data_IF_710478728615
#
_entry.id   IF_710478728615
#
_cell.length_a   1.000
_cell.length_b   1.000
_cell.length_c   1.000
_cell.angle_alpha   90.00
_cell.angle_beta   90.00
_cell.angle_gamma   90.00
#
_symmetry.space_group_name_H-M   'P 1'
#
loop_
_entity.id
_entity.type
_entity.pdbx_description
1 polymer ?
#
# COMPACT_ATOMS: atom_id res chain seq x y z
N UNK A 1 0.26 5.13 3.66
CA UNK A 1 0.98 3.90 3.32
C UNK A 1 1.73 4.11 4.54
N UNK A 2 2.39 2.59 5.20
CA UNK A 2 3.14 2.24 6.23
C UNK A 2 3.28 0.68 5.70
N UNK A 3 5.10 0.45 6.52
CA UNK A 3 5.37 -0.51 6.32
C UNK A 3 6.50 -0.79 7.25
N UNK A 4 6.35 -1.84 8.29
CA UNK A 4 7.21 -2.55 8.90
C UNK A 4 8.30 -3.66 8.98
N UNK A 5 9.24 -3.85 9.63
CA UNK A 5 9.82 -4.73 9.59
C UNK A 5 10.80 -5.10 10.78
N UNK A 6 10.58 -6.40 11.41
CA UNK A 6 10.84 -6.86 12.99
C UNK A 6 12.25 -8.10 12.61
N UNK A 7 13.06 -8.07 13.69
CA UNK A 7 13.88 -9.34 13.35
C UNK A 7 13.72 -9.64 14.90
N UNK A 8 14.00 -11.00 15.37
CA UNK A 8 14.86 -11.77 16.39
C UNK A 8 15.95 -12.54 15.72
N UNK A 9 17.26 -12.44 16.22
CA UNK A 9 18.36 -13.18 16.19
C UNK A 9 18.68 -13.63 17.18
N UNK A 10 19.81 -14.57 16.68
CA UNK A 10 20.85 -14.73 17.62
C UNK A 10 22.02 -13.94 17.87
N UNK A 11 22.22 -12.98 17.02
CA UNK A 11 23.20 -12.40 16.86
C UNK A 11 22.75 -10.90 16.78
N UNK A 12 23.72 -9.74 16.62
CA UNK A 12 22.84 -8.40 16.47
C UNK A 12 22.68 -8.71 15.38
N UNK A 13 21.30 -7.60 15.20
CA UNK A 13 20.18 -7.40 14.12
C UNK A 13 20.15 -6.42 14.10
N UNK A 14 21.07 -5.37 14.39
CA UNK A 14 20.99 -3.79 14.02
C UNK A 14 20.85 -3.63 12.42
N UNK A 15 21.79 -4.09 11.61
CA UNK A 15 21.55 -3.77 10.70
C UNK A 15 20.30 -4.46 9.46
N UNK A 16 20.35 -5.81 10.19
CA UNK A 16 19.13 -6.47 9.78
C UNK A 16 17.87 -5.29 9.69
N UNK A 17 17.40 -4.88 10.99
CA UNK A 17 16.29 -4.10 10.64
C UNK A 17 16.27 -2.87 10.15
N UNK A 18 17.90 -1.96 10.36
CA UNK A 18 17.66 -0.69 9.50
C UNK A 18 17.61 -1.09 8.04
N UNK A 19 18.28 -1.72 7.22
CA UNK A 19 17.95 -2.13 6.04
C UNK A 19 16.78 -2.97 5.52
N UNK A 20 16.65 -3.82 6.62
CA UNK A 20 14.87 -3.88 6.34
C UNK A 20 13.77 -3.22 6.11
N UNK A 21 13.89 -2.35 6.77
CA UNK A 21 13.07 -1.27 7.02
C UNK A 21 13.30 -0.61 6.19
N UNK A 22 14.52 0.22 5.46
CA UNK A 22 14.40 0.97 4.22
C UNK A 22 14.15 0.55 3.09
N UNK A 23 14.09 -0.48 2.74
CA UNK A 23 13.40 -1.67 1.60
C UNK A 23 11.88 -0.97 1.44
N UNK A 24 11.20 -0.89 2.52
CA UNK A 24 10.13 -0.34 2.73
C UNK A 24 9.49 0.96 2.31
N UNK A 25 10.72 1.71 2.09
CA UNK A 25 10.84 3.49 1.50
C UNK A 25 9.81 3.66 0.75
N UNK A 26 9.11 2.70 -0.19
CA UNK A 26 7.99 2.66 -1.08
C UNK A 26 6.51 2.93 -0.56
N UNK A 27 6.78 2.55 0.83
CA UNK A 27 5.57 2.15 1.61
C UNK A 27 5.35 3.50 2.52
N UNK A 28 5.82 4.80 2.70
CA UNK A 28 6.23 5.77 3.38
C UNK A 28 6.61 7.17 3.27
N UNK A 29 6.78 7.90 3.43
CA UNK A 29 8.05 8.80 3.24
C UNK A 29 8.13 9.96 3.83
N UNK A 30 7.57 10.18 4.83
CA UNK A 30 7.30 11.08 6.02
C UNK A 30 7.55 11.16 7.02
N UNK A 31 7.46 9.75 8.01
CA UNK A 31 8.08 9.50 9.44
C UNK A 31 8.62 8.17 8.70
N UNK A 32 10.08 7.59 9.87
CA UNK A 32 10.19 6.78 10.38
C UNK A 32 10.79 6.65 11.93
N UNK A 33 10.67 5.29 12.12
CA UNK A 33 11.07 4.66 13.53
C UNK A 33 11.81 3.69 13.51
N UNK A 34 12.63 3.37 14.50
CA UNK A 34 13.52 2.28 14.95
C UNK A 34 13.40 1.72 16.62
N UNK A 35 13.08 0.64 16.57
CA UNK A 35 12.98 0.66 18.19
C UNK A 35 13.94 -0.86 18.95
N UNK A 36 14.24 -0.81 19.68
CA UNK A 36 15.14 -1.90 19.91
C UNK A 36 15.46 -2.52 20.55
N UNK A 37 15.89 -3.73 21.63
CA UNK A 37 15.84 -4.01 22.96
C UNK A 37 17.55 -4.62 23.29
N UNK A 38 18.58 -3.89 24.13
CA UNK A 38 19.77 -4.15 24.02
C UNK A 38 19.92 -5.14 25.15
N UNK A 39 19.15 -5.74 25.76
CA UNK A 39 18.95 -7.03 27.30
C UNK A 39 18.89 -5.77 28.90
N UNK A 40 18.67 -4.61 28.58
CA UNK A 40 18.38 -3.97 29.60
C UNK A 40 16.89 -2.77 28.93
N UNK A 41 17.63 -2.02 28.32
CA UNK A 41 16.41 -0.80 27.32
C UNK A 41 15.84 -1.29 26.30
N UNK A 42 14.99 -0.49 26.37
CA UNK A 42 14.17 0.11 24.76
C UNK A 42 14.92 1.42 24.36
N UNK A 43 15.57 1.24 23.33
CA UNK A 43 16.38 2.12 22.64
C UNK A 43 15.41 2.60 21.81
N UNK A 44 14.87 4.01 21.28
CA UNK A 44 14.27 4.45 19.92
C UNK A 44 14.20 5.53 19.26
N UNK A 45 14.61 5.85 18.46
CA UNK A 45 14.67 6.97 17.36
C UNK A 45 13.32 7.00 16.21
N UNK A 46 12.86 8.35 16.44
CA UNK A 46 12.08 8.38 15.27
C UNK A 46 12.46 9.95 14.56
N UNK A 47 12.13 9.56 13.43
CA UNK A 47 12.52 10.72 12.78
C UNK A 47 11.61 11.49 11.43
N UNK A 48 11.05 12.45 10.76
CA UNK A 48 10.74 13.09 9.51
C UNK A 48 11.91 12.52 8.27
N UNK A 49 10.98 12.41 7.53
CA UNK A 49 11.75 11.72 5.78
C UNK A 49 11.36 12.64 5.16
N UNK A 50 10.55 14.03 5.37
CA UNK A 50 10.10 14.83 4.62
C UNK A 50 11.08 15.78 3.81
N UNK A 51 12.04 15.89 4.56
CA UNK A 51 13.42 16.44 3.96
C UNK A 51 14.86 15.87 4.01
N UNK A 52 14.57 14.10 4.02
CA UNK A 52 15.79 13.57 3.54
C UNK A 52 15.41 12.08 3.45
N UNK A 53 16.37 11.00 3.26
CA UNK A 53 16.07 9.43 3.02
C UNK A 53 16.46 9.41 4.53
N UNK A 54 15.86 7.94 4.58
CA UNK A 54 15.71 6.94 5.63
C UNK A 54 17.11 7.06 6.22
N UNK A 55 17.36 6.00 5.37
CA UNK A 55 19.55 6.22 5.58
C UNK A 55 20.38 7.38 6.01
N UNK A 56 20.22 8.35 5.97
CA UNK A 56 20.69 9.84 6.12
C UNK A 56 20.15 9.91 7.10
N UNK A 57 18.79 10.14 7.85
CA UNK A 57 18.80 10.22 9.27
C UNK A 57 19.47 9.26 10.37
N UNK A 58 18.89 8.00 10.10
CA UNK A 58 19.13 6.80 10.73
C UNK A 58 20.86 6.43 11.06
N UNK A 59 21.30 6.87 9.86
CA UNK A 59 22.89 6.32 9.97
C UNK A 59 23.52 6.74 11.08
N UNK A 60 24.03 8.08 11.44
CA UNK A 60 24.35 8.08 12.56
C UNK A 60 23.86 8.12 13.94
N UNK A 61 22.74 7.48 14.30
CA UNK A 61 22.43 6.70 14.75
C UNK A 61 22.69 5.27 15.22
N UNK A 62 22.94 4.36 14.20
CA UNK A 62 23.82 2.79 14.91
C UNK A 62 24.00 2.46 15.54
N UNK A 63 25.07 3.37 16.20
CA UNK A 63 25.99 2.46 17.17
C UNK A 63 24.68 2.41 18.33
N UNK A 64 23.94 3.59 18.64
CA UNK A 64 23.25 3.58 20.06
C UNK A 64 22.45 2.03 20.12
N UNK A 65 22.29 1.50 19.12
CA UNK A 65 21.40 0.14 18.90
C UNK A 65 22.42 -0.93 18.83
N UNK A 66 24.11 -0.71 19.16
CA UNK A 66 24.95 -1.85 18.83
C UNK A 66 24.68 -2.80 20.09
N UNK A 67 24.35 -4.23 19.55
CA UNK A 67 24.63 -5.57 20.80
C UNK A 67 23.14 -5.48 20.68
N UNK A 68 22.03 -5.38 19.89
CA UNK A 68 21.10 -5.58 19.85
C UNK A 68 20.17 -6.67 19.53
N UNK A 69 20.12 -7.49 19.83
CA UNK A 69 19.27 -8.86 19.27
C UNK A 69 18.20 -8.88 19.06
N UNK A 70 16.69 -8.19 19.30
CA UNK A 70 15.66 -7.94 18.85
C UNK A 70 15.25 -6.16 18.40
N UNK A 71 14.47 -6.07 17.22
CA UNK A 71 14.57 -4.94 16.79
C UNK A 71 13.17 -4.60 16.07
N UNK A 72 12.66 -4.18 15.93
CA UNK A 72 11.39 -3.52 14.86
C UNK A 72 11.72 -1.74 14.33
N UNK A 73 11.36 -1.78 13.34
CA UNK A 73 10.93 -0.68 12.71
C UNK A 73 10.01 -0.47 11.63
N UNK A 74 9.79 0.88 11.28
CA UNK A 74 8.42 1.29 10.52
C UNK A 74 8.64 2.39 9.71
N UNK A 75 8.66 2.79 8.45
CA UNK A 75 8.25 3.25 7.50
C UNK A 75 6.56 4.01 7.52
N UNK A 76 6.42 5.24 7.50
CA UNK A 76 4.79 6.17 7.92
C UNK A 76 4.88 6.83 7.16
N UNK A 77 3.60 7.17 6.56
CA UNK A 77 3.15 8.53 5.67
C UNK A 77 2.03 9.13 6.88
N UNK A 78 2.26 8.98 8.07
CA UNK A 78 1.80 9.85 8.71
C UNK A 78 1.38 9.65 10.14
N UNK A 79 2.19 8.44 10.77
CA UNK A 79 1.82 8.79 12.61
C UNK A 79 3.32 8.26 12.81
N UNK A 80 3.95 9.23 13.71
CA UNK A 80 4.61 8.91 14.41
C UNK A 80 5.25 7.31 15.27
N UNK A 81 5.99 6.45 15.09
CA UNK A 81 6.12 5.48 15.41
C UNK A 81 7.83 4.69 15.95
N UNK A 82 8.09 4.02 16.47
CA UNK A 82 7.12 3.08 17.19
C UNK A 82 6.75 3.60 18.58
N UNK A 83 5.58 3.46 18.96
CA UNK A 83 5.31 3.66 20.62
C UNK A 83 5.71 2.77 21.66
N UNK A 84 6.40 3.63 22.82
CA UNK A 84 6.79 2.52 23.58
C UNK A 84 5.85 2.43 25.03
N UNK A 85 5.21 2.07 25.50
CA UNK A 85 4.41 1.54 26.93
C UNK A 85 5.57 0.85 28.00
N UNK A 86 5.47 1.26 29.03
CA UNK A 86 5.40 1.10 30.60
C UNK A 86 3.90 0.48 31.20
N UNK A 87 3.54 -0.65 31.12
CA UNK A 87 2.31 -1.33 31.54
C UNK A 87 2.66 -2.90 32.20
N UNK A 88 0.93 -3.42 33.20
CA UNK A 88 1.37 -4.44 33.64
C UNK A 88 1.62 -5.59 33.38
N UNK A 89 1.84 -5.44 31.62
CA UNK A 89 2.24 -6.20 30.25
C UNK A 89 3.48 -6.36 30.30
N UNK A 90 4.57 -5.42 31.05
CA UNK A 90 5.94 -5.58 30.97
C UNK A 90 5.92 -3.63 30.20
N UNK A 91 7.48 -3.71 30.08
CA UNK A 91 7.31 -2.67 28.29
C UNK A 91 7.60 -3.13 27.52
N UNK A 92 7.03 -2.75 26.35
CA UNK A 92 7.15 -2.88 25.20
C UNK A 92 7.18 -1.65 24.03
N UNK A 93 7.63 -1.66 22.98
CA UNK A 93 7.25 -0.74 21.80
C UNK A 93 6.31 -1.40 20.77
N UNK A 94 5.66 -0.94 20.20
CA UNK A 94 4.47 -1.47 19.03
C UNK A 94 4.49 -0.26 17.97
N UNK A 95 4.32 -0.99 16.80
CA UNK A 95 4.05 -0.57 15.43
C UNK A 95 3.11 -1.14 14.66
N UNK A 96 2.26 -0.06 13.75
CA UNK A 96 0.81 -0.58 13.87
C UNK A 96 0.57 0.01 11.99
N UNK A 97 0.45 -1.29 11.20
CA UNK A 97 0.02 -0.44 9.83
C UNK A 97 -1.29 -1.02 9.52
N UNK A 98 -2.05 0.16 9.27
CA UNK A 98 -3.82 -0.71 9.34
C UNK A 98 -4.33 1.09 8.89
N UNK A 99 -5.50 1.18 9.20
CA UNK A 99 -6.93 2.23 9.37
C UNK A 99 -7.80 1.74 9.96
N UNK A 100 -7.76 2.90 11.01
CA UNK A 100 -9.11 2.52 12.32
C UNK A 100 -9.82 3.94 11.86
N UNK A 101 -11.20 2.83 11.33
CA UNK A 101 -12.19 3.58 10.44
C UNK A 101 -12.76 4.25 11.91
N UNK A 102 -13.26 3.19 13.36
CA UNK A 102 -13.60 4.34 14.06
C UNK A 102 -12.70 4.11 15.34
N UNK A 103 -11.70 5.56 15.11
CA UNK A 103 -10.43 5.97 15.78
C UNK A 103 -11.51 6.64 17.18
N UNK A 104 -12.15 7.59 16.46
CA UNK A 104 -12.53 8.30 17.32
C UNK A 104 -14.06 7.77 18.13
N UNK A 105 -14.27 6.65 17.82
CA UNK A 105 -15.07 6.11 18.72
C UNK A 105 -14.27 5.26 19.78
N UNK A 106 -13.30 4.65 19.51
CA UNK A 106 -11.96 3.69 20.71
C UNK A 106 -11.46 4.97 21.66
N UNK A 107 -10.97 6.10 21.14
CA UNK A 107 -10.93 7.56 21.67
C UNK A 107 -12.04 7.75 22.72
N UNK A 108 -13.09 7.64 22.25
CA UNK A 108 -14.52 8.21 23.66
C UNK A 108 -14.46 7.51 24.82
N UNK A 109 -14.40 5.87 24.38
CA UNK A 109 -14.40 4.95 25.19
C UNK A 109 -13.04 5.18 26.10
N UNK A 110 -12.10 4.99 25.92
CA UNK A 110 -10.99 5.01 26.66
C UNK A 110 -11.13 6.56 27.62
N UNK A 111 -10.87 7.82 26.86
CA UNK A 111 -11.79 9.29 27.89
C UNK A 111 -12.91 9.27 28.77
N UNK A 112 -13.89 8.36 28.57
CA UNK A 112 -15.19 8.02 29.60
C UNK A 112 -14.32 7.10 30.66
N UNK A 113 -13.34 6.56 31.11
CA UNK A 113 -12.75 5.89 31.85
C UNK A 113 -11.64 6.43 32.18
N UNK A 114 -11.68 8.06 31.96
CA UNK A 114 -10.54 9.24 32.45
C UNK A 114 -9.06 8.17 32.13
N UNK A 115 -8.25 7.79 30.97
CA UNK A 115 -7.53 7.40 30.61
C UNK A 115 -7.07 8.56 29.44
N UNK A 116 -5.72 8.77 29.37
CA UNK A 116 -5.66 9.84 28.79
C UNK A 116 -4.53 9.54 27.57
N UNK A 117 -4.25 10.54 26.46
CA UNK A 117 -3.03 9.94 25.35
C UNK A 117 -2.82 10.97 24.88
N UNK A 118 -1.12 10.81 25.28
CA UNK A 118 0.14 11.37 25.60
C UNK A 118 1.33 11.98 23.86
N UNK A 119 0.46 10.93 22.53
CA UNK A 119 0.71 10.89 21.18
C UNK A 119 -0.34 11.96 20.44
N UNK A 120 0.14 12.67 19.26
CA UNK A 120 -0.31 13.43 18.58
C UNK A 120 0.28 12.81 17.08
N UNK A 121 -0.69 12.89 16.37
CA UNK A 121 -0.35 12.87 14.97
C UNK A 121 -1.62 13.45 13.94
N UNK A 122 -0.71 15.02 13.56
CA UNK A 122 -1.10 16.45 13.14
C UNK A 122 -3.00 16.98 13.91
N UNK A 123 -2.80 16.70 15.54
CA UNK A 123 -3.34 17.43 15.72
C UNK A 123 -4.47 16.35 16.32
N UNK A 124 -4.50 15.13 16.07
CA UNK A 124 -5.45 14.25 16.46
C UNK A 124 -4.69 13.03 17.12
N UNK A 125 -5.96 11.88 18.13
CA UNK A 125 -4.84 10.73 19.01
C UNK A 125 -3.74 10.42 17.50
N UNK A 126 -2.64 9.97 17.95
CA UNK A 126 -2.23 9.47 17.06
C UNK A 126 -2.48 7.64 16.92
N UNK A 127 -3.46 7.14 15.71
CA UNK A 127 -3.76 5.54 16.11
C UNK A 127 -2.97 4.38 16.61
N UNK A 128 -1.62 4.42 16.88
CA UNK A 128 -0.89 3.96 17.01
C UNK A 128 -1.17 3.50 18.17
N UNK A 129 -1.27 4.64 19.37
CA UNK A 129 -1.35 5.02 20.34
C UNK A 129 -2.85 4.17 21.52
N UNK A 130 -4.34 4.37 20.32
CA UNK A 130 -5.02 4.03 20.58
C UNK A 130 -4.79 2.49 20.33
N UNK A 131 -4.43 1.67 19.57
CA UNK A 131 -3.99 0.12 19.63
C UNK A 131 -2.85 -0.19 20.84
N UNK A 132 -2.04 0.52 20.97
CA UNK A 132 -1.85 -0.02 22.32
C UNK A 132 -2.31 0.41 23.52
N UNK A 133 -3.20 1.40 23.70
CA UNK A 133 -3.73 1.13 24.58
C UNK A 133 -5.06 -0.06 24.99
N UNK A 134 -5.44 -0.17 23.08
CA UNK A 134 -5.75 -1.87 22.97
C UNK A 134 -5.53 -2.32 23.65
N UNK A 135 -4.08 -3.01 23.25
CA UNK A 135 -3.20 -4.23 23.92
C UNK A 135 -3.31 -3.80 25.13
N UNK A 136 -3.15 -2.86 26.07
CA UNK A 136 -2.97 -2.36 27.49
C UNK A 136 -3.96 -3.44 28.41
N UNK A 137 -5.62 -2.95 27.58
CA UNK A 137 -6.50 -3.41 28.38
C UNK A 137 -6.31 -5.07 28.82
N UNK A 138 -5.53 -5.63 27.84
CA UNK A 138 -5.92 -7.18 28.33
C UNK A 138 -4.77 -7.56 29.60
N UNK A 139 -5.30 -8.96 29.99
CA UNK A 139 -4.56 -8.95 31.66
C UNK A 139 -3.03 -9.73 30.87
N UNK A 140 -3.30 -10.43 29.31
CA UNK A 140 -2.32 -10.48 28.46
C UNK A 140 -2.05 -9.84 27.00
N UNK A 141 -0.64 -10.43 26.75
CA UNK A 141 -0.60 -9.89 25.36
C UNK A 141 -1.73 -10.45 24.26
N UNK A 142 -1.98 -11.54 24.25
CA UNK A 142 -3.03 -12.46 23.76
C UNK A 142 -4.58 -12.15 23.74
N UNK A 143 -4.77 -11.45 24.91
CA UNK A 143 -6.23 -10.83 25.29
C UNK A 143 -5.98 -9.20 24.65
N UNK A 144 -4.61 -8.77 24.82
CA UNK A 144 -4.61 -7.43 24.04
C UNK A 144 -5.01 -7.47 22.43
N UNK A 145 -4.07 -8.25 21.93
CA UNK A 145 -3.99 -8.48 20.80
C UNK A 145 -5.85 -8.48 20.13
N UNK A 146 -6.45 -9.70 21.08
CA UNK A 146 -7.87 -10.54 20.78
C UNK A 146 -9.08 -8.92 20.96
N UNK A 147 -8.21 -7.98 21.91
CA UNK A 147 -9.12 -6.37 22.39
C UNK A 147 -9.05 -5.39 20.66
N UNK A 148 -7.70 -5.75 19.79
CA UNK A 148 -7.87 -5.00 18.79
C UNK A 148 -8.40 -5.72 17.77
N UNK A 149 -7.91 -6.91 17.50
CA UNK A 149 -9.40 -7.75 16.80
C UNK A 149 -10.65 -7.78 16.73
N UNK A 150 -11.38 -7.34 17.71
CA UNK A 150 -12.84 -7.06 18.03
C UNK A 150 -13.19 -5.64 17.72
N UNK A 151 -12.32 -4.96 18.43
CA UNK A 151 -12.58 -3.35 18.44
C UNK A 151 -12.44 -2.40 17.27
N UNK A 152 -11.21 -2.97 16.46
CA UNK A 152 -11.28 -1.83 15.24
C UNK A 152 -11.91 -2.60 13.88
N UNK A 153 -12.39 -1.08 13.54
CA UNK A 153 -13.33 -1.51 12.20
C UNK A 153 -12.30 -0.59 11.62
N UNK A 154 -12.34 -1.75 10.32
CA UNK A 154 -10.99 -1.42 8.89
C UNK A 154 -10.10 -2.24 9.22
N UNK A 155 -9.21 -2.25 9.11
CA UNK A 155 -7.64 -2.59 9.51
C UNK A 155 -6.46 -2.46 9.68
N UNK A 156 -5.78 -3.28 10.82
CA UNK A 156 -4.40 -3.10 12.24
C UNK A 156 -3.51 -4.60 12.04
N UNK A 157 -2.64 -4.22 11.49
CA UNK A 157 -1.60 -5.34 11.50
C UNK A 157 -0.77 -4.90 12.44
N UNK A 158 -0.07 -4.99 13.02
CA UNK A 158 0.96 -4.77 14.33
C UNK A 158 2.13 -5.87 14.81
N UNK A 159 3.56 -5.44 15.06
CA UNK A 159 4.17 -5.78 16.00
C UNK A 159 4.63 -5.30 17.38
N UNK A 160 4.71 -6.29 18.00
CA UNK A 160 5.02 -5.99 19.78
C UNK A 160 6.52 -6.38 19.84
N UNK A 161 7.25 -4.90 20.21
CA UNK A 161 8.52 -5.60 20.64
C UNK A 161 8.48 -5.83 22.13
N UNK A 162 9.13 -6.61 22.69
CA UNK A 162 9.18 -7.24 23.92
C UNK A 162 10.67 -7.55 24.48
N UNK A 163 10.56 -7.69 25.41
CA UNK A 163 11.77 -7.77 26.11
C UNK A 163 12.84 -9.62 25.29
N UNK A 164 11.56 -10.58 25.41
CA UNK A 164 11.63 -11.93 24.90
C UNK A 164 11.66 -12.29 23.43
N UNK A 165 11.03 -11.41 22.53
CA UNK A 165 10.63 -11.51 21.21
C UNK A 165 9.55 -10.51 21.20
N UNK A 166 9.12 -10.98 19.46
CA UNK A 166 8.48 -9.97 18.63
C UNK A 166 6.76 -10.51 18.90
N UNK A 167 5.40 -9.65 19.13
CA UNK A 167 4.62 -10.61 18.19
C UNK A 167 4.18 -9.78 17.26
N UNK A 168 3.78 -10.57 16.86
CA UNK A 168 3.66 -10.54 15.34
C UNK A 168 2.18 -11.04 15.04
N UNK A 169 1.11 -9.79 14.54
CA UNK A 169 -0.32 -9.78 15.09
C UNK A 169 -1.25 -9.13 13.29
N UNK A 170 -1.86 -10.07 12.51
CA UNK A 170 -2.04 -9.90 11.03
C UNK A 170 -3.88 -9.21 11.57
N UNK A 171 -4.21 -8.60 10.40
CA UNK A 171 -5.73 -7.95 10.91
C UNK A 171 -6.39 -9.19 10.40
N UNK A 172 -7.72 -8.88 11.24
CA UNK A 172 -9.05 -10.11 11.00
C UNK A 172 -9.32 -10.58 9.65
N UNK A 173 -9.56 -9.71 8.42
CA UNK A 173 -9.12 -10.48 7.60
C UNK A 173 -8.31 -10.46 6.63
N UNK A 174 -6.79 -10.27 7.14
CA UNK A 174 -5.65 -10.57 6.43
C UNK A 174 -5.27 -9.34 5.15
N UNK A 175 -6.55 -7.94 5.36
CA UNK A 175 -5.73 -6.91 4.58
C UNK A 175 -4.94 -6.57 3.98
N UNK A 176 -4.01 -6.59 5.05
CA UNK A 176 -2.40 -5.85 4.77
C UNK A 176 -1.51 -7.27 4.88
N UNK A 177 -0.66 -7.50 4.49
CA UNK A 177 0.38 -9.00 4.22
C UNK A 177 1.34 -8.82 6.17
N UNK A 178 1.31 -9.80 6.49
CA UNK A 178 2.77 -9.87 7.48
C UNK A 178 3.17 -11.49 7.20
N UNK A 179 4.70 -10.88 6.04
CA UNK A 179 5.17 -12.27 5.60
C UNK A 179 6.40 -12.42 6.80
N UNK A 180 6.87 -13.86 7.00
CA UNK A 180 7.84 -14.79 7.90
C UNK A 180 8.63 -15.13 6.92
N UNK A 181 9.67 -14.23 7.60
CA UNK A 181 11.12 -15.35 6.81
C UNK A 181 11.88 -15.62 8.23
N UNK A 182 13.13 -16.64 7.73
CA UNK A 182 14.11 -17.03 8.61
C UNK A 182 15.27 -17.31 7.91
N UNK A 183 16.67 -17.27 8.55
CA UNK A 183 17.99 -17.36 7.92
C UNK A 183 18.58 -18.76 9.34
N UNK A 184 19.73 -18.68 8.79
CA UNK A 184 20.20 -19.72 10.35
C UNK A 184 20.53 -19.08 11.59
N UNK A 185 20.73 -17.96 11.51
CA UNK A 185 20.73 -16.85 13.53
C UNK A 185 18.88 -16.63 13.41
N UNK A 186 18.23 -16.47 13.00
CA UNK A 186 16.96 -16.01 13.36
C UNK A 186 15.58 -15.82 12.46
N UNK A 187 14.97 -15.47 13.16
CA UNK A 187 13.40 -15.01 12.23
C UNK A 187 13.32 -13.68 11.72
N UNK A 188 12.28 -12.99 10.78
CA UNK A 188 12.15 -11.74 10.19
C UNK A 188 10.47 -11.97 9.85
N UNK A 189 10.20 -10.68 10.64
CA UNK A 189 8.27 -10.10 10.16
C UNK A 189 8.79 -9.15 9.36
N UNK A 190 7.83 -8.51 7.99
CA UNK A 190 8.12 -7.93 7.33
C UNK A 190 6.54 -7.51 6.45
N UNK A 191 6.29 -6.50 6.19
CA UNK A 191 4.92 -6.00 5.46
C UNK A 191 5.00 -7.02 3.97
N UNK A 192 6.74 -6.72 3.52
CA UNK A 192 6.87 -7.08 2.10
C UNK A 192 8.60 -7.50 2.10
N UNK A 193 8.29 -9.08 1.15
CA UNK A 193 9.44 -9.86 1.22
C UNK A 193 10.36 -9.15 0.45
N UNK A 194 10.69 -8.16 0.06
CA UNK A 194 11.76 -7.63 -1.24
C UNK A 194 12.87 -7.64 -0.33
N UNK A 195 12.93 -7.51 0.81
CA UNK A 195 14.16 -7.39 1.94
C UNK A 195 14.84 -8.16 2.37
N UNK A 196 14.08 -9.86 1.67
CA UNK A 196 14.62 -11.20 2.56
C UNK A 196 15.89 -11.43 1.48
N UNK A 197 15.61 -11.01 0.82
CA UNK A 197 16.37 -11.65 -0.34
C UNK A 197 18.30 -11.50 -0.50
N UNK A 198 18.30 -10.27 -0.53
CA UNK A 198 19.15 -9.18 -0.13
C UNK A 198 20.33 -9.14 1.86
N UNK A 199 18.81 -9.63 2.43
CA UNK A 199 19.06 -9.62 3.83
C UNK A 199 19.76 -11.32 4.18
N UNK A 200 19.69 -11.91 3.23
CA UNK A 200 19.85 -13.32 3.47
C UNK A 200 18.51 -14.34 3.82
N UNK A 201 17.64 -13.54 4.27
CA UNK A 201 16.30 -14.70 4.62
C UNK A 201 15.63 -15.29 3.39
N UNK A 202 14.78 -16.47 4.05
CA UNK A 202 14.20 -17.37 2.87
C UNK A 202 12.73 -16.94 3.43
N UNK A 203 11.87 -17.08 2.68
CA UNK A 203 10.28 -16.83 3.12
C UNK A 203 9.41 -17.75 3.56
N UNK A 204 9.44 -17.97 4.78
CA UNK A 204 8.12 -19.29 5.45
C UNK A 204 6.94 -19.51 5.31
N UNK A 205 6.12 -18.05 5.53
CA UNK A 205 5.13 -18.24 4.83
C UNK A 205 4.05 -16.71 5.05
N UNK A 206 3.07 -16.54 4.58
CA UNK A 206 2.45 -15.42 5.26
C UNK A 206 1.86 -15.73 6.49
N UNK A 207 1.79 -14.96 7.36
CA UNK A 207 0.90 -15.18 8.61
C UNK A 207 -0.82 -15.16 8.41
N UNK A 208 -1.42 -15.74 8.78
CA UNK A 208 -2.75 -15.59 8.43
C UNK A 208 -3.55 -14.92 9.04
N UNK A 209 -4.75 -14.42 8.17
CA UNK A 209 -5.54 -13.35 9.19
C UNK A 209 -6.13 -14.08 10.30
N UNK A 210 -6.16 -12.85 11.38
CA UNK A 210 -6.33 -13.42 12.96
C UNK A 210 -5.47 -13.60 13.57
N UNK A 211 -4.51 -13.80 12.59
CA UNK A 211 -3.53 -15.13 13.61
C UNK A 211 -2.58 -14.46 14.14
N UNK A 212 -2.10 -14.27 15.55
CA UNK A 212 -0.46 -13.97 16.04
C UNK A 212 0.31 -14.62 16.37
N UNK A 213 1.29 -14.71 16.33
CA UNK A 213 2.48 -15.47 16.67
C UNK A 213 3.60 -14.38 17.70
N UNK A 214 4.23 -15.05 18.71
CA UNK A 214 5.42 -15.04 19.37
C UNK A 214 6.71 -15.45 19.13
N UNK A 215 7.27 -15.02 18.30
CA UNK A 215 8.65 -15.03 17.77
C UNK A 215 9.83 -14.70 18.81
N UNK A 216 10.26 -15.60 19.44
CA UNK A 216 11.60 -16.02 20.05
C UNK A 216 12.84 -16.40 19.25
N UNK A 217 13.99 -16.20 20.13
CA UNK A 217 15.66 -16.99 19.63
C UNK A 217 15.65 -17.86 19.67
N UNK A 218 14.33 -18.87 20.33
CA UNK A 218 14.24 -20.56 20.69
C UNK A 218 12.89 -20.70 19.48
N UNK A 219 12.35 -20.23 19.02
CA UNK A 219 11.21 -20.24 18.25
C UNK A 219 9.90 -19.60 17.99
N UNK A 220 9.11 -20.45 17.26
CA UNK A 220 7.85 -19.37 17.12
C UNK A 220 6.34 -20.82 17.78
N UNK A 221 5.69 -19.52 18.09
CA UNK A 221 4.82 -19.87 19.16
C UNK A 221 3.40 -19.52 18.84
N UNK A 222 2.17 -20.37 18.61
CA UNK A 222 0.70 -19.62 17.87
C UNK A 222 -0.03 -18.49 19.47
N UNK A 223 -0.07 -17.55 19.34
CA UNK A 223 -0.54 -16.70 20.20
C UNK A 223 -2.29 -17.00 20.04
N UNK A 224 -2.97 -16.55 18.77
CA UNK A 224 -3.97 -16.79 18.63
C UNK A 224 -4.06 -17.25 17.28
N UNK A 225 -5.62 -18.31 17.29
CA UNK A 225 -6.09 -18.92 16.57
C UNK A 225 -6.10 -17.89 15.00
N UNK A 226 -5.99 -18.68 13.73
CA UNK A 226 -6.41 -18.03 12.68
C UNK A 226 -8.11 -17.99 12.32
N UNK A 227 -7.80 -17.15 11.73
CA UNK A 227 -9.85 -16.57 10.96
C UNK A 227 -9.79 -17.73 10.27
N UNK A 228 -11.40 -18.25 9.81
CA UNK A 228 -11.48 -18.69 8.67
C UNK A 228 -11.75 -17.78 7.30
N UNK A 229 -12.10 -16.33 7.48
CA UNK A 229 -12.47 -15.54 6.41
C UNK A 229 -10.87 -14.64 5.90
N UNK A 230 -10.64 -14.90 4.86
CA UNK A 230 -9.81 -13.52 4.46
C UNK A 230 -10.17 -13.00 2.96
N UNK A 231 -9.23 -11.48 3.11
CA UNK A 231 -9.68 -10.50 1.80
C UNK A 231 -8.52 -9.66 1.92
N UNK A 232 -7.36 -10.20 1.13
CA UNK A 232 -5.88 -9.34 1.39
C UNK A 232 -6.62 -8.18 -0.07
N UNK A 233 -6.01 -7.61 -0.02
CA UNK A 233 -5.96 -6.13 -0.81
C UNK A 233 -5.50 -7.01 -1.95
N UNK A 234 -6.17 -6.40 -3.08
CA UNK A 234 -5.73 -6.93 -4.51
C UNK A 234 -5.10 -5.64 -4.99
N UNK A 235 -5.13 -4.46 -4.42
CA UNK A 235 -4.32 -3.26 -5.01
C UNK A 235 -2.49 -3.53 -4.65
N UNK A 236 -2.35 -4.62 -3.99
CA UNK A 236 -1.32 -5.03 -3.44
C UNK A 236 -0.40 -5.88 -4.79
N UNK A 237 -1.08 -6.35 -5.42
CA UNK A 237 -0.55 -6.63 -7.16
C UNK A 237 -0.85 -5.46 -8.11
N UNK A 238 -1.97 -5.24 -7.94
CA UNK A 238 -2.09 -4.02 -8.68
C UNK A 238 -0.97 -2.72 -8.93
N UNK A 239 -1.04 -2.15 -7.74
CA UNK A 239 -0.55 -1.18 -7.61
C UNK A 239 1.00 -1.12 -6.27
N UNK A 240 0.37 -1.24 -5.41
CA UNK A 240 1.17 -0.83 -4.10
C UNK A 240 2.36 -1.84 -4.00
N UNK A 241 2.33 -2.77 -4.31
CA UNK A 241 3.43 -3.93 -3.98
C UNK A 241 4.58 -3.70 -4.83
N UNK A 242 5.81 -3.96 -4.19
CA UNK A 242 7.46 -3.76 -4.45
C UNK A 242 7.24 -5.15 -5.67
N UNK A 243 7.63 -4.93 -6.79
CA UNK A 243 7.80 -5.79 -7.93
C UNK A 243 8.17 -7.15 -8.07
N UNK A 244 9.30 -7.29 -6.68
CA UNK A 244 9.97 -8.83 -6.75
C UNK A 244 9.21 -9.57 -5.18
N UNK A 245 8.34 -8.49 -4.74
CA UNK A 245 7.31 -9.05 -3.32
C UNK A 245 7.15 -10.15 -3.48
N UNK A 246 6.22 -10.98 -2.96
CA UNK A 246 5.45 -11.99 -2.85
C UNK A 246 4.44 -11.89 -1.61
N UNK A 247 2.99 -11.95 -2.22
CA UNK A 247 1.95 -12.09 -1.40
C UNK A 247 1.49 -13.10 -1.48
N UNK A 248 0.90 -14.18 -0.53
CA UNK A 248 0.14 -15.33 -0.53
C UNK A 248 0.67 -16.06 -1.87
N UNK A 249 1.92 -16.33 -1.68
CA UNK A 249 2.79 -17.19 -2.54
C UNK A 249 3.01 -16.41 -3.89
N UNK A 250 2.29 -14.90 -4.45
CA UNK A 250 2.21 -14.73 -5.67
C UNK A 250 3.02 -13.10 -5.59
N UNK A 251 3.70 -13.86 -6.83
CA UNK A 251 4.47 -12.42 -7.10
C UNK A 251 4.09 -11.58 -7.62
N UNK A 252 4.29 -10.19 -7.23
CA UNK A 252 3.70 -8.87 -7.68
C UNK A 252 3.83 -8.69 -8.96
N UNK A 253 5.22 -8.80 -9.24
CA UNK A 253 5.55 -8.03 -11.63
C UNK A 253 4.64 -9.46 -12.12
N UNK A 254 4.93 -10.61 -11.67
CA UNK A 254 4.14 -11.45 -12.71
C UNK A 254 2.81 -11.73 -12.55
N UNK A 255 1.96 -10.80 -11.87
CA UNK A 255 0.58 -10.98 -11.73
C UNK A 255 0.60 -9.55 -12.57
N UNK A 256 1.25 -8.53 -12.03
CA UNK A 256 0.90 -7.56 -13.11
C UNK A 256 1.20 -8.40 -15.47
N UNK A 257 1.77 -8.88 -15.33
CA UNK A 257 2.16 -9.34 -16.62
C UNK A 257 0.95 -9.77 -17.07
N UNK A 258 0.67 -10.84 -16.02
CA UNK A 258 -0.47 -11.59 -16.42
C UNK A 258 -1.86 -10.42 -16.19
N UNK A 259 -2.28 -9.74 -15.87
CA UNK A 259 -2.99 -8.61 -15.67
C UNK A 259 -2.79 -7.82 -17.62
N UNK A 260 -1.72 -7.12 -17.60
CA UNK A 260 -0.81 -6.37 -19.34
C UNK A 260 -1.98 -7.84 -20.00
N UNK A 261 -1.81 -9.15 -19.86
CA UNK A 261 -1.99 -10.23 -20.90
C UNK A 261 -3.28 -10.34 -21.24
N UNK A 262 -4.36 -9.91 -20.10
CA UNK A 262 -5.56 -10.25 -20.29
C UNK A 262 -6.24 -8.96 -20.47
N UNK A 263 -5.50 -7.60 -20.66
CA UNK A 263 -6.26 -6.60 -21.32
C UNK A 263 -5.85 -6.47 -23.10
N UNK A 264 -4.94 -7.48 -23.04
CA UNK A 264 -4.11 -7.12 -24.65
C UNK A 264 -5.87 -8.28 -25.34
N UNK A 265 -5.98 -9.86 -24.64
CA UNK A 265 -6.75 -10.10 -25.06
C UNK A 265 -8.21 -9.71 -25.48
N UNK A 266 -8.86 -8.40 -24.71
CA UNK A 266 -9.87 -8.09 -25.29
C UNK A 266 -9.96 -6.65 -25.48
N UNK A 267 -8.13 -6.41 -26.54
CA UNK A 267 -7.97 -4.92 -27.42
C UNK A 267 -7.34 -5.24 -28.45
N UNK A 268 -8.17 -4.25 -29.34
CA UNK A 268 -8.03 -4.03 -30.94
C UNK A 268 -7.49 -3.32 -31.37
N UNK A 269 -7.08 -2.64 -30.79
CA UNK A 269 -6.40 -1.54 -30.86
C UNK A 269 -5.04 -1.51 -32.17
N UNK A 270 -4.86 -0.40 -32.85
CA UNK A 270 -4.17 -0.50 -33.89
C UNK A 270 -2.64 0.28 -33.55
N UNK A 271 -1.92 -0.22 -32.96
CA UNK A 271 -0.86 1.39 -32.13
C UNK A 271 0.82 0.93 -32.85
N UNK A 272 1.62 1.79 -32.70
CA UNK A 272 3.13 1.54 -33.46
C UNK A 272 3.87 0.92 -32.24
N UNK A 273 3.20 1.38 -31.10
CA UNK A 273 4.31 0.55 -29.73
C UNK A 273 3.34 0.66 -28.21
N UNK A 274 3.66 -0.08 -27.49
CA UNK A 274 3.16 -0.22 -26.11
C UNK A 274 4.14 0.57 -25.31
N UNK A 275 3.43 1.03 -24.21
CA UNK A 275 4.66 1.93 -23.27
C UNK A 275 4.25 1.83 -21.75
N UNK A 276 4.36 1.62 -20.83
CA UNK A 276 3.90 2.48 -19.34
C UNK A 276 4.46 3.31 -18.88
N UNK A 277 3.11 3.84 -17.82
CA UNK A 277 3.39 5.03 -17.14
C UNK A 277 4.15 4.89 -16.09
N UNK A 278 5.84 4.94 -15.86
CA UNK A 278 6.35 4.40 -15.06
C UNK A 278 6.54 5.10 -13.38
N UNK A 279 6.89 4.24 -12.49
CA UNK A 279 7.36 3.00 -12.71
C UNK A 279 6.10 1.56 -12.72
N UNK A 280 4.95 2.18 -11.93
CA UNK A 280 3.56 0.59 -11.53
C UNK A 280 3.14 0.21 -13.36
N UNK A 281 2.89 1.42 -13.82
CA UNK A 281 2.15 0.45 -15.35
C UNK A 281 3.28 -0.03 -16.31
N UNK A 282 4.77 -0.75 -15.93
CA UNK A 282 5.60 -1.22 -16.63
C UNK A 282 5.57 -2.73 -16.91
N UNK A 283 5.06 -2.91 -15.55
CA UNK A 283 4.68 -4.79 -15.70
C UNK A 283 3.55 -5.00 -16.64
N UNK A 284 2.67 -4.55 -16.35
CA UNK A 284 1.47 -4.18 -16.85
C UNK A 284 1.63 -4.37 -18.69
N UNK A 285 2.27 -2.70 -19.42
CA UNK A 285 3.05 -2.88 -20.30
C UNK A 285 3.83 -3.60 -20.97
N UNK A 286 4.63 -4.70 -20.24
CA UNK A 286 5.40 -5.31 -20.99
C UNK A 286 4.55 -6.95 -21.01
N UNK A 287 3.78 -7.26 -19.99
CA UNK A 287 2.65 -8.49 -20.08
C UNK A 287 1.87 -8.00 -21.44
N UNK A 288 1.00 -6.74 -21.77
CA UNK A 288 0.28 -6.64 -22.80
C UNK A 288 1.37 -6.45 -24.25
N UNK A 289 2.31 -5.69 -23.98
CA UNK A 289 3.32 -6.09 -25.44
C UNK A 289 3.86 -7.70 -25.84
N UNK A 290 4.14 -8.12 -25.02
CA UNK A 290 4.25 -9.74 -25.00
C UNK A 290 2.91 -10.37 -25.74
N UNK A 291 1.65 -10.08 -24.83
CA UNK A 291 0.74 -10.72 -25.74
C UNK A 291 0.28 -10.15 -26.99
N UNK A 292 0.05 -9.65 -27.36
CA UNK A 292 0.39 -7.98 -28.76
C UNK A 292 1.58 -8.75 -29.69
N UNK A 293 2.56 -8.93 -29.31
CA UNK A 293 3.16 -8.91 -29.96
C UNK A 293 3.77 -7.85 -30.28
N UNK A 294 3.88 -6.54 -29.75
CA UNK A 294 3.95 -4.94 -30.35
C UNK A 294 5.30 -4.83 -29.82
N UNK A 295 5.85 -3.53 -29.90
CA UNK A 295 7.28 -3.08 -29.56
C UNK A 295 7.50 -2.83 -28.18
N UNK A 296 7.73 -2.79 -26.79
CA UNK A 296 7.36 -2.16 -25.73
C UNK A 296 8.74 -0.80 -25.65
N UNK A 297 8.11 0.32 -25.77
CA UNK A 297 9.25 1.60 -25.77
C UNK A 297 8.85 2.41 -24.51
N UNK A 298 10.15 3.59 -24.49
CA UNK A 298 9.64 4.61 -23.00
C UNK A 298 9.62 5.66 -23.89
N UNK A 299 8.79 6.31 -23.82
CA UNK A 299 8.24 7.26 -24.39
C UNK A 299 7.90 8.50 -23.28
N UNK A 300 8.24 8.06 -21.93
CA UNK A 300 8.26 8.21 -21.01
C UNK A 300 9.35 7.98 -20.02
N UNK A 301 10.00 8.94 -18.98
CA UNK A 301 11.42 8.47 -18.19
C UNK A 301 11.36 9.15 -17.08
N UNK A 302 11.16 8.70 -16.05
CA UNK A 302 11.01 8.99 -15.05
C UNK A 302 12.23 10.21 -14.40
N UNK A 303 12.33 11.57 -14.24
CA UNK A 303 13.27 12.23 -14.27
C UNK A 303 14.29 12.16 -12.82
N UNK A 304 13.95 12.02 -11.70
CA UNK A 304 14.28 10.83 -10.61
C UNK A 304 13.78 10.00 -9.42
N UNK A 305 14.07 8.97 -9.39
CA UNK A 305 13.70 8.18 -8.56
C UNK A 305 13.41 8.76 -7.39
N UNK A 306 14.16 10.57 -6.98
CA UNK A 306 14.39 11.14 -5.62
C UNK A 306 13.14 11.83 -5.04
N UNK A 307 12.01 12.13 -5.92
CA UNK A 307 10.96 13.56 -5.74
C UNK A 307 9.88 12.60 -5.04
N UNK A 308 8.92 13.03 -4.40
CA UNK A 308 7.82 12.87 -3.66
C UNK A 308 6.52 12.39 -3.93
N UNK A 309 6.33 11.70 -3.69
CA UNK A 309 4.57 11.30 -4.77
C UNK A 309 3.48 12.71 -5.09
N UNK A 310 3.22 13.15 -5.81
CA UNK A 310 2.87 14.62 -6.49
C UNK A 310 1.65 14.87 -5.72
N UNK A 311 1.09 14.03 -5.24
CA UNK A 311 -0.06 14.46 -4.12
C UNK A 311 0.08 15.17 -2.75
N UNK A 312 1.56 14.71 -2.43
CA UNK A 312 2.11 15.20 -1.27
C UNK A 312 2.19 16.99 -1.00
N UNK A 313 2.38 17.32 -1.69
CA UNK A 313 2.48 19.19 -1.19
C UNK A 313 1.06 19.81 -1.19
N UNK A 314 1.03 20.02 0.08
CA UNK A 314 -0.33 20.80 0.63
C UNK A 314 -1.13 21.99 -0.22
N UNK A 315 0.48 22.49 -1.01
CA UNK A 315 -0.21 23.32 -2.12
C UNK A 315 -0.36 23.04 -3.50
N UNK A 316 -1.07 23.36 -3.89
CA UNK A 316 -1.60 22.85 -5.00
C UNK A 316 -0.53 23.14 -6.03
N UNK A 317 0.28 24.31 -6.10
CA UNK A 317 1.36 24.92 -7.10
C UNK A 317 2.17 24.29 -7.32
N UNK A 318 2.80 23.82 -5.81
CA UNK A 318 4.07 22.81 -5.64
C UNK A 318 3.05 21.39 -6.34
N UNK A 319 1.92 21.23 -6.03
CA UNK A 319 1.92 19.83 -6.85
C UNK A 319 2.44 19.92 -8.00
N UNK A 320 1.60 20.63 -8.70
CA UNK A 320 1.62 21.06 -10.25
C UNK A 320 3.07 20.43 -10.93
N UNK A 321 3.79 21.73 -9.88
CA UNK A 321 5.32 22.09 -10.06
C UNK A 321 5.98 20.27 -10.15
N UNK A 322 5.71 19.89 -9.03
CA UNK A 322 6.15 18.30 -9.00
C UNK A 322 5.40 17.49 -9.98
N UNK A 323 4.56 17.27 -10.91
CA UNK A 323 3.52 16.42 -11.88
C UNK A 323 4.68 17.10 -12.58
N UNK A 324 5.23 18.14 -13.21
CA UNK A 324 5.40 18.42 -14.65
C UNK A 324 7.24 18.07 -14.39
N UNK A 325 7.73 18.14 -13.15
CA UNK A 325 9.40 17.90 -13.26
C UNK A 325 9.30 16.10 -12.88
N UNK A 326 8.34 15.49 -12.92
CA UNK A 326 8.96 13.86 -12.64
C UNK A 326 8.88 12.83 -14.06
N UNK A 327 8.07 13.49 -14.45
CA UNK A 327 7.92 12.73 -16.30
C UNK A 327 8.77 13.66 -17.48
N UNK A 328 9.54 13.06 -17.93
CA UNK A 328 10.39 13.70 -19.30
C UNK A 328 9.94 12.86 -20.44
N UNK A 329 9.24 13.57 -21.69
CA UNK A 329 9.02 12.71 -22.77
C UNK A 329 10.05 12.67 -23.36
N UNK A 330 10.54 11.73 -24.03
CA UNK A 330 11.43 11.34 -25.12
C UNK A 330 10.73 11.49 -26.49
N UNK A 331 10.87 12.76 -26.98
CA UNK A 331 10.73 13.39 -28.59
C UNK A 331 10.84 12.21 -29.78
N UNK A 332 12.22 11.38 -29.35
CA UNK A 332 12.48 10.39 -30.32
C UNK A 332 11.86 9.59 -30.56
N UNK A 333 10.58 9.59 -29.61
CA UNK A 333 9.60 8.50 -29.55
C UNK A 333 8.28 8.78 -29.39
N UNK A 334 7.72 10.01 -29.09
CA UNK A 334 6.26 10.01 -29.14
C UNK A 334 6.03 10.92 -30.77
N UNK A 335 6.84 11.84 -31.85
CA UNK A 335 6.69 11.99 -32.93
C UNK A 335 5.89 11.44 -33.57
N UNK A 336 4.71 11.77 -34.30
CA UNK A 336 3.79 11.04 -35.09
C UNK A 336 3.63 10.10 -34.95
N UNK A 337 4.03 9.39 -33.46
CA UNK A 337 3.35 8.11 -32.98
C UNK A 337 1.96 7.86 -32.46
N UNK A 338 1.33 6.59 -32.60
CA UNK A 338 0.54 6.28 -32.18
C UNK A 338 0.63 4.95 -30.99
N UNK A 339 0.52 5.86 -29.54
CA UNK A 339 0.75 5.11 -28.54
C UNK A 339 -0.19 4.17 -27.50
N UNK A 340 0.13 3.50 -27.23
CA UNK A 340 -0.74 2.48 -25.62
C UNK A 340 0.02 2.67 -24.82
N UNK A 341 -0.33 2.85 -23.81
CA UNK A 341 -0.06 3.52 -22.36
C UNK A 341 -0.40 2.40 -21.98
N UNK A 342 0.06 1.76 -20.65
CA UNK A 342 -0.65 0.94 -19.67
C UNK A 342 -0.16 1.41 -18.75
N UNK A 343 -0.91 1.91 -17.54
CA UNK A 343 -1.49 2.67 -16.42
C UNK A 343 -1.68 1.71 -14.97
N UNK A 344 -1.33 1.96 -13.62
CA UNK A 344 -2.01 0.99 -12.90
C UNK A 344 -3.60 1.36 -12.08
N UNK A 345 -3.81 2.54 -12.34
CA UNK A 345 -5.21 2.89 -11.78
C UNK A 345 -5.34 5.03 -12.25
N UNK A 346 -6.58 5.46 -12.26
CA UNK A 346 -7.15 6.58 -12.35
C UNK A 346 -7.77 7.00 -10.75
N UNK A 347 -7.11 7.54 -10.24
CA UNK A 347 -7.81 8.60 -8.48
C UNK A 347 -8.22 9.64 -9.26
N UNK A 348 -7.45 10.41 -9.65
CA UNK A 348 -7.96 11.99 -9.85
C UNK A 348 -8.04 12.31 -11.56
N UNK A 349 -7.22 11.88 -11.98
CA UNK A 349 -6.98 11.71 -13.55
C UNK A 349 -6.19 13.34 -13.65
N UNK A 350 -5.65 14.14 -12.80
CA UNK A 350 -5.34 15.52 -13.10
C UNK A 350 -3.99 14.92 -13.88
N UNK A 351 -3.07 14.12 -13.01
CA UNK A 351 -1.89 14.13 -13.37
C UNK A 351 -1.51 13.32 -14.72
N UNK A 352 -2.88 12.56 -15.03
CA UNK A 352 -2.47 11.83 -16.70
C UNK A 352 -3.44 12.92 -17.85
N UNK A 353 -3.95 13.67 -17.11
CA UNK A 353 -4.18 14.60 -18.10
C UNK A 353 -3.02 15.40 -18.60
N UNK A 354 -2.62 15.96 -17.85
CA UNK A 354 -1.46 16.89 -17.90
C UNK A 354 0.17 16.07 -18.77
N UNK A 355 0.27 14.71 -18.74
CA UNK A 355 1.03 13.94 -19.27
C UNK A 355 0.60 13.88 -20.66
N UNK A 356 -0.82 13.87 -20.96
CA UNK A 356 -1.27 13.73 -22.43
C UNK A 356 -1.54 15.05 -22.93
N UNK A 357 -1.61 15.99 -22.54
CA UNK A 357 -1.82 17.12 -23.05
C UNK A 357 -0.05 17.76 -23.77
N UNK A 358 1.05 17.32 -22.27
CA UNK A 358 2.64 17.51 -22.78
C UNK A 358 2.86 16.11 -23.92
N UNK A 359 2.47 14.99 -23.78
CA UNK A 359 2.63 13.84 -25.35
C UNK A 359 2.19 14.97 -26.57
N UNK A 360 0.83 15.94 -26.41
CA UNK A 360 0.95 16.57 -28.02
C UNK A 360 1.39 17.54 -28.10
N UNK A 361 1.59 18.08 -27.08
CA UNK A 361 3.21 19.51 -27.42
C UNK A 361 3.87 18.65 -28.05
N UNK A 362 4.35 17.37 -27.67
CA UNK A 362 5.46 16.71 -28.50
C UNK A 362 5.33 15.90 -29.84
N UNK A 363 3.78 16.07 -30.09
CA UNK A 363 3.71 16.05 -31.72
C UNK A 363 3.11 14.33 -31.83
N UNK A 364 2.67 13.69 -30.56
CA UNK A 364 2.01 12.71 -30.61
C UNK A 364 0.47 12.44 -31.41
N UNK A 365 0.77 11.17 -32.35
CA UNK A 365 -0.61 11.42 -33.23
C UNK A 365 -2.01 11.38 -32.40
N UNK A 366 -1.41 9.67 -31.96
CA UNK A 366 -2.81 9.19 -31.16
C UNK A 366 -2.37 8.50 -29.42
N UNK A 367 -3.00 8.84 -28.62
CA UNK A 367 -2.96 8.31 -27.34
C UNK A 367 -4.09 7.60 -26.42
N UNK A 368 -3.75 6.21 -26.68
CA UNK A 368 -4.34 5.16 -26.06
C UNK A 368 -4.24 4.53 -24.47
N UNK A 369 -5.05 4.67 -23.97
CA UNK A 369 -4.73 3.88 -22.27
C UNK A 369 -5.79 3.39 -21.36
N UNK A 370 -5.31 2.36 -21.15
CA UNK A 370 -5.02 1.00 -20.56
C UNK A 370 -4.97 1.06 -19.39
N UNK A 371 -5.94 1.02 -18.36
CA UNK A 371 -5.70 1.14 -16.92
C UNK A 371 -5.79 -0.45 -16.25
N UNK A 372 -4.98 -0.98 -15.62
CA UNK A 372 -4.64 -2.23 -15.01
C UNK A 372 -5.67 -2.36 -13.97
N UNK A 373 -6.80 -1.92 -13.42
CA UNK A 373 -7.92 -1.87 -12.58
C UNK A 373 -8.81 -1.74 -13.56
N UNK A 374 -10.69 -2.10 -12.58
CA UNK A 374 -11.61 -1.31 -12.63
C UNK A 374 -12.05 -0.25 -12.25
N UNK A 375 -12.64 0.82 -13.05
CA UNK A 375 -12.73 2.17 -12.48
C UNK A 375 -13.00 2.41 -10.89
N UNK A 376 -12.14 3.09 -10.20
CA UNK A 376 -12.26 3.42 -8.54
C UNK A 376 -13.35 4.40 -8.42
N UNK A 377 -14.84 3.28 -8.10
CA UNK A 377 -16.12 3.74 -7.59
C UNK A 377 -16.55 3.83 -6.25
N UNK A 378 -15.56 3.32 -5.34
CA UNK A 378 -15.69 3.39 -3.41
C UNK A 378 -14.29 3.44 -3.00
N UNK A 379 -14.24 4.37 -2.26
CA UNK A 379 -13.32 4.62 -1.63
C UNK A 379 -12.87 3.78 -0.31
N UNK A 380 -11.76 3.59 -0.68
CA UNK A 380 -11.01 2.44 0.37
C UNK A 380 -11.25 2.59 2.14
N UNK A 381 -12.10 1.71 2.35
CA UNK A 381 -12.39 1.64 4.02
C UNK A 381 -11.38 1.49 4.55
N UNK A 382 -10.22 0.24 3.86
CA UNK A 382 -9.45 -0.66 5.08
C UNK A 382 -7.92 -0.21 4.80
N UNK A 383 -7.66 0.69 4.08
CA UNK A 383 -6.17 1.08 3.75
C UNK A 383 -5.72 2.58 4.32
N UNK A 384 -4.81 2.90 4.89
CA UNK A 384 -4.86 4.49 4.69
C UNK A 384 -3.69 4.33 3.00
N UNK A 385 -3.67 3.70 2.03
CA UNK A 385 -2.77 3.99 0.68
C UNK A 385 -3.38 4.93 0.03
N UNK A 386 -4.49 5.44 0.06
CA UNK A 386 -4.90 6.60 -0.46
C UNK A 386 -5.82 7.48 0.38
N UNK A 387 -5.30 8.98 0.06
CA UNK A 387 -5.58 9.81 1.12
C UNK A 387 -7.56 10.77 1.09
N UNK A 388 -7.68 9.52 0.45
CA UNK A 388 -9.21 10.35 -0.87
C UNK A 388 -9.85 10.78 1.09
N UNK A 389 -10.50 12.04 0.82
CA UNK A 389 -10.84 12.68 2.16
C UNK A 389 -12.26 13.04 1.99
N UNK A 390 -12.84 12.73 0.54
CA UNK A 390 -14.04 13.06 -0.30
C UNK A 390 -14.40 11.55 -1.33
N UNK A 391 -15.55 11.01 -1.38
CA UNK A 391 -16.00 10.50 -2.20
C UNK A 391 -15.58 10.98 -3.90
N UNK A 392 -15.96 12.56 -3.63
CA UNK A 392 -15.44 12.88 -5.08
C UNK A 392 -14.19 13.33 -5.28
N UNK A 393 -13.17 12.92 -4.38
CA UNK A 393 -11.57 12.65 -4.84
C UNK A 393 -11.56 11.62 -6.07
N UNK A 394 -12.41 10.79 -6.35
CA UNK A 394 -12.18 10.26 -7.74
C UNK A 394 -13.10 10.32 -8.77
N UNK A 395 -11.94 10.13 -9.57
CA UNK A 395 -12.32 10.87 -11.33
C UNK A 395 -14.01 10.25 -11.55
N UNK A 396 -13.82 8.48 -11.31
CA UNK A 396 -14.74 8.23 -11.75
C UNK A 396 -16.06 8.44 -11.08
N UNK A 397 -16.43 9.21 -10.00
CA UNK A 397 -17.39 9.66 -9.26
C UNK A 397 -17.63 11.15 -9.61
N UNK A 398 -17.12 11.88 -9.81
CA UNK A 398 -17.03 13.20 -10.32
C UNK A 398 -18.06 12.94 -11.77
N UNK A 399 -17.39 12.39 -12.27
CA UNK A 399 -18.13 12.13 -13.88
C UNK A 399 -19.45 11.26 -13.70
N UNK A 400 -19.89 10.24 -12.25
CA UNK A 400 -20.86 9.47 -12.55
C UNK A 400 -21.61 11.01 -12.15
N UNK A 401 -21.42 11.50 -10.83
CA UNK A 401 -21.91 13.11 -10.47
C UNK A 401 -22.93 13.67 -11.62
N UNK A 402 -21.42 13.92 -12.35
CA UNK A 402 -22.15 15.03 -13.47
C UNK A 402 -22.81 14.44 -14.82
N UNK A 403 -22.96 13.11 -14.82
CA UNK A 403 -23.98 12.17 -15.64
C UNK A 403 -25.37 11.94 -15.30
N UNK A 404 -25.36 11.76 -13.67
CA UNK A 404 -26.56 12.05 -13.17
C UNK A 404 -27.41 13.23 -12.64
N UNK A 405 -26.23 13.93 -12.71
CA UNK A 405 -26.87 15.71 -12.30
C UNK A 405 -26.89 15.91 -10.42
N UNK A 406 -26.63 14.44 -10.02
CA UNK A 406 -26.75 14.83 -8.28
C UNK A 406 -25.75 14.01 -7.34
N UNK A 407 -25.01 15.18 -6.22
CA UNK A 407 -24.20 14.68 -5.48
C UNK A 407 -25.06 13.12 -4.49
N UNK A 408 -26.04 12.89 -4.67
CA UNK A 408 -26.20 12.08 -3.83
C UNK A 408 -26.24 10.49 -4.75
N UNK A 409 -24.80 9.68 -4.92
CA UNK A 409 -24.90 8.46 -5.49
C UNK A 409 -25.24 7.35 -4.66
N UNK A 410 -26.38 7.34 -4.58
CA UNK A 410 -26.83 5.41 -4.18
C UNK A 410 -26.42 4.51 -4.76
N UNK A 411 -26.40 3.14 -4.05
CA UNK A 411 -25.51 2.23 -4.21
C UNK A 411 -26.20 1.41 -5.67
N UNK A 412 -28.02 1.93 -5.94
CA UNK A 412 -28.94 1.98 -7.24
C UNK A 412 -28.08 2.34 -7.90
N UNK A 413 -27.27 3.68 -7.91
CA UNK A 413 -26.73 4.24 -8.98
C UNK A 413 -25.61 4.44 -9.72
N UNK A 414 -24.82 3.78 -8.71
CA UNK A 414 -23.75 3.32 -8.79
C UNK A 414 -23.45 1.70 -9.33
N UNK A 415 -24.07 0.63 -8.97
CA UNK A 415 -24.26 -0.34 -9.58
C UNK A 415 -24.02 -0.57 -11.28
N UNK A 416 -24.42 0.17 -11.99
CA UNK A 416 -24.40 0.00 -13.31
C UNK A 416 -23.50 0.60 -13.84
N UNK A 417 -22.27 1.51 -12.84
CA UNK A 417 -21.04 2.14 -13.64
C UNK A 417 -19.98 1.58 -13.12
N UNK A 418 -20.19 -0.02 -12.73
CA UNK A 418 -19.51 -0.86 -12.18
C UNK A 418 -19.78 -1.94 -12.84
N UNK A 419 -20.64 -2.39 -13.95
CA UNK A 419 -20.89 -3.43 -14.96
C UNK A 419 -20.17 -2.96 -16.05
N UNK A 420 -18.85 -3.58 -16.64
CA UNK A 420 -18.71 -3.34 -17.52
C UNK A 420 -19.08 -3.65 -19.11
N UNK A 421 -20.66 -4.04 -19.00
CA UNK A 421 -21.78 -4.50 -20.30
C UNK A 421 -22.74 -3.35 -20.31
N UNK A 422 -22.61 -2.65 -19.00
CA UNK A 422 -23.56 -1.73 -19.43
C UNK A 422 -23.76 -0.75 -20.27
N UNK A 423 -24.11 0.60 -20.43
CA UNK A 423 -24.20 1.69 -20.96
C UNK A 423 -24.02 2.81 -20.20
N UNK A 424 -24.23 2.59 -19.26
CA UNK A 424 -24.25 3.83 -17.94
C UNK A 424 -22.30 3.78 -18.10
N UNK A 425 -21.74 2.58 -17.74
CA UNK A 425 -20.36 1.92 -17.85
C UNK A 425 -19.46 2.61 -19.24
N UNK A 426 -20.54 2.67 -20.62
CA UNK A 426 -19.23 2.96 -21.42
C UNK A 426 -19.40 4.27 -21.91
N UNK A 427 -20.69 5.31 -21.75
CA UNK A 427 -20.65 6.22 -21.41
C UNK A 427 -20.10 7.42 -20.49
N UNK A 428 -19.84 6.47 -19.04
CA UNK A 428 -18.68 6.88 -18.11
C UNK A 428 -17.22 7.14 -19.13
N UNK A 429 -17.02 6.07 -19.49
CA UNK A 429 -15.47 5.78 -20.00
C UNK A 429 -15.62 6.61 -20.91
N UNK A 430 -16.53 7.36 -21.95
CA UNK A 430 -16.56 8.36 -23.13
C UNK A 430 -15.74 9.42 -22.11
N UNK A 431 -17.20 9.90 -21.34
CA UNK A 431 -17.04 10.94 -20.83
C UNK A 431 -15.33 11.32 -20.23
N UNK A 432 -15.14 10.23 -19.44
CA UNK A 432 -13.75 9.97 -19.21
C UNK A 432 -12.37 10.84 -19.80
N UNK A 433 -12.84 9.97 -21.05
CA UNK A 433 -11.63 9.49 -22.06
C UNK A 433 -11.43 11.20 -22.85
N UNK A 434 -13.07 12.14 -23.08
CA UNK A 434 -13.03 13.29 -23.49
C UNK A 434 -12.00 14.33 -23.02
N UNK A 435 -12.62 14.12 -21.18
CA UNK A 435 -11.97 15.15 -20.36
C UNK A 435 -10.28 15.02 -20.58
N UNK A 436 -9.78 13.61 -20.56
CA UNK A 436 -8.82 12.93 -20.36
C UNK A 436 -7.87 13.70 -21.81
N UNK A 437 -8.51 13.54 -22.70
CA UNK A 437 -8.03 13.88 -24.20
C UNK A 437 -7.60 12.76 -25.02
N UNK A 438 -7.85 12.10 -24.25
CA UNK A 438 -7.67 10.51 -24.89
C UNK A 438 -8.33 10.11 -26.08
N UNK A 439 -7.82 9.59 -27.15
CA UNK A 439 -7.82 8.81 -28.09
C UNK A 439 -8.70 7.59 -28.02
N UNK A 440 -8.11 6.55 -27.32
CA UNK A 440 -9.41 5.76 -25.82
C UNK A 440 -9.36 5.49 -25.06
N UNK A 441 -9.62 5.31 -23.91
CA UNK A 441 -9.96 4.49 -22.69
C UNK A 441 -10.88 3.26 -22.48
N UNK A 442 -9.69 1.85 -22.57
CA UNK A 442 -10.34 1.12 -21.45
C UNK A 442 -9.90 0.65 -19.78
N UNK A 443 -10.97 -0.12 -19.35
CA UNK A 443 -10.03 -0.43 -17.98
C UNK A 443 -10.16 -1.65 -17.85
N UNK A 444 -9.03 -2.42 -17.29
CA UNK A 444 -9.46 -3.95 -17.12
C UNK A 444 -10.66 -4.37 -16.49
N UNK A 445 -11.11 -5.50 -16.61
CA UNK A 445 -12.22 -6.37 -15.97
C UNK A 445 -11.81 -6.47 -14.42
N UNK A 446 -12.82 -6.92 -13.45
CA UNK A 446 -12.72 -7.24 -12.32
C UNK A 446 -12.53 -8.93 -12.19
N UNK A 447 -12.98 -9.86 -12.91
CA UNK A 447 -12.88 -11.08 -13.24
C UNK A 447 -11.60 -11.57 -14.02
N UNK A 448 -10.98 -10.74 -14.72
CA UNK A 448 -9.95 -10.83 -15.46
C UNK A 448 -8.11 -10.28 -14.20
N UNK A 449 -8.82 -9.18 -13.57
CA UNK A 449 -7.98 -9.19 -12.01
C UNK A 449 -7.71 -10.47 -11.16
N UNK A 450 -9.19 -10.29 -11.03
CA UNK A 450 -8.92 -12.08 -10.18
C UNK A 450 -8.27 -13.17 -10.47
N UNK A 451 -8.58 -13.27 -11.47
CA UNK A 451 -8.22 -14.41 -12.15
C UNK A 451 -6.24 -14.36 -12.87
N UNK A 452 -5.78 -12.80 -12.60
CA UNK A 452 -4.68 -12.61 -13.21
C UNK A 452 -3.99 -12.68 -11.72
N UNK A 453 -4.33 -12.07 -10.51
CA UNK A 453 -4.17 -12.35 -9.16
C UNK A 453 -3.94 -14.17 -9.07
N UNK A 454 -4.72 -15.10 -9.14
CA UNK A 454 -5.18 -16.29 -8.87
C UNK A 454 -5.15 -16.82 -7.76
N UNK A 455 -6.06 -15.55 -6.67
CA UNK A 455 -6.82 -15.90 -5.64
C UNK A 455 -8.34 -16.11 -6.08
N UNK A 456 -9.26 -16.74 -4.97
CA UNK A 456 -10.49 -16.95 -5.37
C UNK A 456 -10.99 -15.29 -4.81
N UNK A 457 -11.95 -14.68 -5.26
CA UNK A 457 -12.46 -13.83 -5.48
C UNK A 457 -12.74 -13.50 -3.79
N UNK A 458 -13.30 -14.45 -3.03
CA UNK A 458 -13.89 -14.16 -1.84
C UNK A 458 -12.67 -14.40 -0.82
N UNK A 459 -11.36 -14.30 -1.31
CA UNK A 459 -10.44 -14.07 -0.89
C UNK A 459 -9.69 -12.50 -1.17
N UNK A 460 -10.29 -11.82 -1.70
CA UNK A 460 -9.60 -10.79 -2.05
C UNK A 460 -10.48 -9.69 -2.01
N UNK A 461 -10.30 -8.45 -1.83
CA UNK A 461 -10.71 -7.24 -1.25
C UNK A 461 -10.55 -6.58 -2.65
N UNK A 462 -11.92 -6.24 -3.05
CA UNK A 462 -12.37 -5.78 -4.42
C UNK A 462 -13.07 -4.55 -4.52
N UNK A 463 -13.22 -3.97 -3.18
CA UNK A 463 -13.87 -2.63 -2.19
C UNK A 463 -14.40 -1.69 -3.26
N UNK A 464 -12.79 -1.12 -3.83
CA UNK A 464 -12.87 0.34 -4.52
C UNK A 464 -13.27 -0.17 -5.71
N UNK A 465 -13.85 -1.26 -6.60
CA UNK A 465 -15.15 -1.65 -7.71
C UNK A 465 -15.76 -1.85 -7.46
N UNK A 466 -16.00 -2.80 -6.28
CA UNK A 466 -17.50 -3.40 -6.55
C UNK A 466 -18.23 -3.22 -5.15
N UNK A 467 -17.51 -2.58 -3.94
CA UNK A 467 -18.01 -2.63 -2.88
C UNK A 467 -18.39 -4.04 -2.12
N UNK A 468 -18.30 -4.89 -2.70
CA UNK A 468 -18.36 -6.36 -1.83
C UNK A 468 -17.39 -6.97 -0.90
N UNK A 469 -16.83 -6.49 0.14
CA UNK A 469 -15.98 -6.73 0.97
C UNK A 469 -16.45 -6.52 2.17
N UNK A 470 -16.02 -7.59 2.82
CA UNK A 470 -16.29 -7.64 4.64
C UNK A 470 -16.03 -6.25 5.63
N UNK A 471 -17.02 -5.95 6.36
CA UNK A 471 -16.58 -5.01 7.14
C UNK A 471 -16.00 -5.39 8.54
#
# INVERSE_FOLDING_TARGET
>A
MSGFFGCVSRRDCVADVFYGTDYHSHLGTKRAGLAFYNGTDFNRSIHSLESAYFRNKFEPELDRFAGSNLGIGVISDMESQPITVTSHLGRFAVVVVGRLANLDEIVDEFLKERKHFAELSSSTVNPTEAVAMLINAGNTFKEGIENVYNKVKGSCSFLILTETGIYAARDKYGRTPIILGKNEHGYVVASESSSFTNLGYTIVRDIQPREALQITRDGITQVTTPGCKKQICSFLWVYYGYPSSYYEGINVEDARYRCGAAIAERDDVKVDYVAGIPDSGVGHAIGYSNARCLPYKRPFVKYTPTWPRSFMPQNQAMRDLVAKMKLLPNEAFTRDARILFLDDSIVRGTQLKDNVVKLKECGVKEVHMRIACPPLVYPCAFLNFSSSRSNFDLFTRRVIRDLEGTSDLTEEILKPYTDPDSEKYKKMLDVMAQHLQLDSLKFQRLEDIVKAIGLPKEELCTHCWDNSSYM
#
